data_IF_541560588055
#
_entry.id   IF_541560588055
#
_cell.length_a   1.000
_cell.length_b   1.000
_cell.length_c   1.000
_cell.angle_alpha   90.00
_cell.angle_beta   90.00
_cell.angle_gamma   90.00
#
_symmetry.space_group_name_H-M   'P 1'
#
loop_
_entity.id
_entity.type
_entity.pdbx_description
1 polymer ?
#
# COMPACT_ATOMS: atom_id res chain seq x y z
N UNK A 1 -48.77 -12.43 -12.50
CA UNK A 1 -47.57 -12.60 -11.96
C UNK A 1 -46.33 -11.87 -12.81
N UNK A 2 -46.17 -10.71 -12.40
CA UNK A 2 -45.01 -9.72 -13.16
C UNK A 2 -43.33 -10.42 -12.36
N UNK A 3 -42.45 -10.46 -13.00
CA UNK A 3 -41.18 -10.78 -12.02
C UNK A 3 -40.20 -9.45 -11.92
N UNK A 4 -40.48 -9.33 -10.34
CA UNK A 4 -39.69 -8.39 -9.85
C UNK A 4 -38.38 -7.65 -10.22
N UNK A 5 -38.19 -6.95 -10.74
CA UNK A 5 -36.64 -6.80 -10.39
C UNK A 5 -35.84 -7.02 -9.48
N UNK A 6 -35.07 -8.53 -9.92
CA UNK A 6 -33.91 -8.48 -8.77
C UNK A 6 -32.94 -7.14 -8.89
N UNK A 7 -33.00 -6.99 -7.62
CA UNK A 7 -31.91 -5.76 -7.40
C UNK A 7 -30.47 -6.55 -7.62
N UNK A 8 -30.00 -5.98 -8.65
CA UNK A 8 -28.67 -6.27 -9.10
C UNK A 8 -28.06 -5.63 -7.95
N UNK A 9 -27.07 -6.81 -7.16
CA UNK A 9 -26.20 -6.14 -5.80
C UNK A 9 -24.95 -5.81 -6.66
N UNK A 10 -24.85 -4.36 -6.24
CA UNK A 10 -23.63 -3.62 -6.75
C UNK A 10 -22.80 -4.42 -6.43
N UNK A 11 -21.87 -5.03 -7.92
CA UNK A 11 -20.70 -5.45 -7.77
C UNK A 11 -19.27 -4.64 -6.69
N UNK A 12 -18.81 -5.20 -6.44
CA UNK A 12 -17.29 -4.29 -6.10
C UNK A 12 -16.90 -3.88 -7.35
N UNK A 13 -16.71 -2.78 -7.30
CA UNK A 13 -15.98 -2.05 -8.38
C UNK A 13 -14.88 -2.54 -8.29
N UNK A 14 -14.49 -3.05 -9.84
CA UNK A 14 -12.76 -3.27 -9.93
C UNK A 14 -11.74 -2.76 -9.85
N UNK A 15 -11.11 -2.96 -8.77
CA UNK A 15 -9.40 -2.13 -8.67
C UNK A 15 -9.12 -2.44 -10.09
N UNK A 16 -8.17 -1.14 -9.85
CA UNK A 16 -7.13 -0.49 -11.19
C UNK A 16 -6.09 0.02 -11.41
N UNK A 17 -5.02 -0.36 -11.88
CA UNK A 17 -3.79 -0.42 -11.73
C UNK A 17 -3.50 1.27 -12.38
N UNK A 18 -3.07 1.96 -11.78
CA UNK A 18 -2.74 3.51 -11.71
C UNK A 18 -1.46 3.79 -12.13
N UNK A 19 -0.47 3.27 -11.56
CA UNK A 19 1.18 3.41 -12.02
C UNK A 19 1.46 2.39 -11.07
N UNK A 20 2.85 1.85 -11.83
CA UNK A 20 4.01 0.47 -10.77
C UNK A 20 4.96 1.01 -11.66
N UNK A 21 6.35 0.82 -10.10
CA UNK A 21 7.36 0.78 -11.05
C UNK A 21 7.61 -0.85 -11.71
N UNK A 22 6.65 -1.70 -11.71
CA UNK A 22 7.06 -3.10 -12.30
C UNK A 22 5.85 -3.23 -13.17
N UNK A 23 5.21 -3.60 -14.10
CA UNK A 23 4.43 -4.52 -14.51
C UNK A 23 3.82 -6.01 -13.49
N UNK A 24 4.56 -7.09 -13.28
CA UNK A 24 4.30 -8.38 -12.72
C UNK A 24 3.90 -7.78 -11.04
N UNK A 25 4.68 -6.77 -10.37
CA UNK A 25 4.29 -5.98 -8.98
C UNK A 25 3.25 -5.58 -9.08
N UNK A 26 2.74 -4.52 -9.91
CA UNK A 26 1.57 -3.73 -9.72
C UNK A 26 0.27 -4.78 -10.18
N UNK A 27 0.53 -5.84 -11.25
CA UNK A 27 -0.20 -6.76 -11.54
C UNK A 27 -0.81 -7.85 -9.96
N UNK A 28 0.02 -7.37 -9.23
CA UNK A 28 0.00 -8.42 -8.46
C UNK A 28 -0.57 -7.53 -7.03
N UNK A 29 -0.82 -6.54 -6.64
CA UNK A 29 -0.87 -5.52 -5.57
C UNK A 29 -2.14 -5.28 -6.21
N UNK A 30 -2.57 -5.17 -7.79
CA UNK A 30 -3.89 -5.22 -8.22
C UNK A 30 -4.90 -5.88 -7.40
N UNK A 31 -4.23 -7.37 -7.85
CA UNK A 31 -4.92 -8.72 -7.61
C UNK A 31 -5.27 -8.97 -6.15
N UNK A 32 -4.57 -8.58 -5.32
CA UNK A 32 -4.38 -8.60 -3.84
C UNK A 32 -5.17 -7.33 -3.56
N UNK A 33 -5.31 -6.25 -4.16
CA UNK A 33 -6.38 -5.00 -3.54
C UNK A 33 -7.72 -5.18 -3.95
N UNK A 34 -8.03 -6.06 -5.00
CA UNK A 34 -9.32 -6.76 -5.69
C UNK A 34 -9.75 -7.56 -4.52
N UNK A 35 -8.94 -8.36 -4.51
CA UNK A 35 -9.63 -9.35 -3.48
C UNK A 35 -9.80 -9.05 -1.71
N UNK A 36 -8.75 -8.21 -1.43
CA UNK A 36 -8.98 -7.57 0.15
C UNK A 36 -10.46 -7.04 0.12
N UNK A 37 -11.11 -5.62 -1.16
CA UNK A 37 -11.87 -5.17 -0.81
C UNK A 37 -13.35 -6.21 -1.49
N UNK A 38 -13.17 -6.99 -2.14
CA UNK A 38 -14.39 -7.63 -2.53
C UNK A 38 -14.69 -8.79 -1.38
N UNK A 39 -13.79 -9.38 -0.20
CA UNK A 39 -13.79 -9.65 0.79
C UNK A 39 -13.99 -8.57 1.76
N UNK A 40 -13.96 -8.17 2.44
CA UNK A 40 -14.82 -6.76 2.92
C UNK A 40 -16.04 -6.97 2.52
N UNK A 41 -16.08 -6.37 1.20
CA UNK A 41 -17.70 -5.97 0.90
C UNK A 41 -18.23 -7.22 1.01
N UNK A 42 -18.27 -8.90 1.25
CA UNK A 42 -18.65 -9.78 1.00
C UNK A 42 -18.72 -10.41 2.85
N UNK A 43 -17.84 -10.15 3.07
CA UNK A 43 -17.34 -10.97 4.57
C UNK A 43 -16.91 -9.81 6.01
N UNK A 44 -17.55 -8.90 5.62
CA UNK A 44 -17.61 -7.37 7.19
C UNK A 44 -16.82 -8.60 8.61
N UNK A 45 -16.94 -9.85 8.72
CA UNK A 45 -16.35 -9.97 9.50
C UNK A 45 -14.78 -10.68 9.69
N UNK A 46 -14.36 -10.60 8.25
CA UNK A 46 -12.59 -11.30 7.84
C UNK A 46 -11.96 -10.17 7.52
N UNK A 47 -13.04 -8.78 7.27
CA UNK A 47 -11.61 -7.94 6.64
C UNK A 47 -12.69 -6.40 7.13
N UNK A 48 -12.69 -6.03 8.43
CA UNK A 48 -13.50 -4.98 8.41
C UNK A 48 -12.93 -3.59 9.39
N UNK A 49 -11.39 -3.33 8.96
CA UNK A 49 -10.85 -2.59 9.23
C UNK A 49 -9.76 -2.03 8.09
N UNK A 50 -9.55 -1.17 8.20
CA UNK A 50 -8.35 -0.92 6.71
C UNK A 50 -6.67 -1.81 7.06
N UNK A 51 -6.99 -1.59 8.52
CA UNK A 51 -5.86 -2.66 8.97
C UNK A 51 -5.73 -3.84 8.56
N UNK A 52 -7.02 -4.24 8.66
CA UNK A 52 -6.98 -5.88 8.36
C UNK A 52 -6.35 -6.05 6.57
N UNK A 53 -6.54 -5.43 5.82
CA UNK A 53 -7.02 -5.15 4.36
C UNK A 53 -5.31 -4.95 4.23
N UNK A 54 -4.51 -3.98 4.83
CA UNK A 54 -3.00 -3.80 5.15
C UNK A 54 -2.63 -4.62 5.45
N UNK A 55 -2.64 -5.57 6.52
CA UNK A 55 -1.98 -6.62 7.07
C UNK A 55 -2.08 -7.76 6.10
N UNK A 56 -3.39 -8.02 5.32
CA UNK A 56 -3.30 -9.58 4.46
C UNK A 56 -2.48 -8.78 3.15
N UNK A 57 -2.57 -7.30 2.09
CA UNK A 57 -1.66 -7.04 1.19
C UNK A 57 0.10 -7.43 1.81
N UNK A 58 0.44 -7.11 3.14
CA UNK A 58 1.39 -6.66 3.56
C UNK A 58 1.96 -8.53 3.57
N UNK A 59 1.34 -9.50 4.62
CA UNK A 59 1.54 -10.41 4.26
C UNK A 59 1.83 -11.32 2.91
N UNK A 60 1.28 -11.12 2.10
CA UNK A 60 1.17 -11.52 0.78
C UNK A 60 2.11 -11.35 -0.06
N UNK A 61 2.59 -9.86 -0.02
CA UNK A 61 3.62 -9.69 -0.62
C UNK A 61 5.02 -9.93 -0.17
N UNK A 62 4.91 -10.25 1.48
CA UNK A 62 6.17 -10.48 1.99
C UNK A 62 6.72 -12.34 1.67
N UNK A 63 5.29 -13.30 1.33
CA UNK A 63 5.41 -14.33 1.24
C UNK A 63 6.69 -14.48 -0.47
N UNK A 64 6.18 -13.29 -1.38
CA UNK A 64 6.67 -13.00 -2.64
C UNK A 64 8.06 -12.67 -2.59
N UNK A 65 8.09 -11.32 -1.96
CA UNK A 65 9.62 -10.59 -1.76
C UNK A 65 9.88 -10.41 -0.20
N UNK A 66 10.20 -11.40 0.18
CA UNK A 66 10.87 -12.18 1.64
C UNK A 66 11.82 -11.23 2.08
N UNK A 67 12.81 -10.20 1.02
CA UNK A 67 14.03 -9.65 1.74
C UNK A 67 13.36 -7.87 1.36
N UNK A 68 12.12 -7.79 1.11
CA UNK A 68 11.56 -6.49 0.81
C UNK A 68 10.85 -5.90 2.48
N UNK A 69 10.91 -4.64 2.91
CA UNK A 69 9.34 -4.20 3.79
C UNK A 69 8.22 -3.23 3.27
N UNK A 70 7.56 -4.07 3.24
CA UNK A 70 6.08 -3.01 2.56
C UNK A 70 5.33 -1.85 3.42
N UNK A 71 5.71 -1.21 2.59
CA UNK A 71 4.15 0.43 3.43
C UNK A 71 2.99 0.65 2.57
N UNK A 72 2.30 0.39 3.13
CA UNK A 72 0.70 0.12 2.40
C UNK A 72 0.24 1.68 2.95
N UNK A 73 -0.49 2.57 2.25
CA UNK A 73 -1.13 3.86 1.88
C UNK A 73 -2.76 3.68 1.69
N UNK A 74 -3.62 3.49 2.38
CA UNK A 74 -5.19 3.44 1.99
C UNK A 74 -5.49 4.92 2.40
N UNK A 75 -6.44 5.46 1.61
CA UNK A 75 -6.71 6.94 1.99
C UNK A 75 -8.00 7.45 0.17
N UNK A 76 -8.64 8.40 0.62
CA UNK A 76 -9.39 8.67 -0.55
C UNK A 76 -9.51 9.50 -1.41
N UNK A 77 -8.44 10.62 -0.51
CA UNK A 77 -8.06 11.77 -1.56
C UNK A 77 -6.28 11.55 -2.41
N UNK A 78 -6.44 12.86 -3.08
CA UNK A 78 -4.76 13.28 -3.63
C UNK A 78 -3.94 12.44 -2.94
N UNK A 79 -3.23 11.74 -3.40
CA UNK A 79 -1.60 11.59 -2.57
C UNK A 79 -0.63 11.98 -3.48
N UNK A 80 -0.10 13.69 -2.93
CA UNK A 80 1.38 13.78 -3.75
C UNK A 80 2.45 13.07 -2.34
N UNK A 81 2.85 12.21 -3.28
CA UNK A 81 4.43 11.45 -2.54
C UNK A 81 5.46 11.71 -3.16
N UNK A 82 6.76 12.18 -2.87
CA UNK A 82 7.90 11.73 -3.60
C UNK A 82 8.50 10.83 -3.46
N UNK A 83 8.85 9.44 -3.72
CA UNK A 83 9.30 8.56 -2.97
C UNK A 83 10.24 8.10 -4.41
N UNK A 84 11.52 8.63 -3.60
CA UNK A 84 12.91 8.34 -4.86
C UNK A 84 13.62 6.93 -4.64
N UNK A 85 13.91 5.94 -3.81
CA UNK A 85 14.16 5.49 -3.43
C UNK A 85 13.55 3.53 -3.13
N UNK A 86 12.13 3.39 -3.91
CA UNK A 86 11.62 2.68 -3.34
C UNK A 86 11.70 1.86 -4.57
N UNK A 87 11.84 0.83 -4.65
CA UNK A 87 12.43 -0.78 -5.64
C UNK A 87 10.81 -1.19 -5.95
N UNK A 88 10.42 -1.52 -5.85
CA UNK A 88 8.78 -2.03 -5.37
C UNK A 88 7.51 -0.47 -5.34
N UNK A 89 6.66 -0.20 -6.36
CA UNK A 89 5.86 0.92 -6.06
C UNK A 89 4.52 0.55 -7.04
N UNK A 90 3.65 0.58 -6.37
CA UNK A 90 2.33 0.42 -7.17
C UNK A 90 1.12 1.63 -6.76
N UNK A 91 0.62 1.92 -7.26
CA UNK A 91 -0.74 2.79 -6.97
C UNK A 91 -1.67 1.99 -7.96
N UNK A 92 -2.78 1.70 -6.93
CA UNK A 92 -4.24 0.98 -7.22
C UNK A 92 -5.26 1.76 -6.59
N UNK A 93 -6.29 2.05 -7.64
CA UNK A 93 -7.69 2.67 -7.29
C UNK A 93 -8.92 1.76 -7.36
N UNK A 94 -9.92 1.88 -6.56
CA UNK A 94 -10.62 1.54 -6.09
C UNK A 94 -11.75 2.21 -5.62
N UNK A 95 -13.15 2.12 -6.28
CA UNK A 95 -14.00 3.32 -6.45
C UNK A 95 -13.30 4.57 -5.90
N UNK A 96 -13.90 5.45 -4.84
CA UNK A 96 -13.14 6.20 -4.08
C UNK A 96 -11.44 5.96 -3.05
N UNK A 97 -11.38 4.99 -3.06
CA UNK A 97 -10.31 4.71 -2.64
C UNK A 97 -9.02 4.63 -3.29
N UNK A 98 -7.78 5.12 -2.78
CA UNK A 98 -6.61 4.96 -3.43
C UNK A 98 -5.58 4.12 -2.28
N UNK A 99 -4.82 3.43 -3.08
CA UNK A 99 -4.27 2.16 -2.24
C UNK A 99 -2.77 2.11 -3.06
N UNK A 100 -1.92 3.23 -2.26
CA UNK A 100 -0.20 2.92 -2.87
C UNK A 100 0.39 2.11 -2.02
N UNK A 101 1.07 1.20 -2.62
CA UNK A 101 1.88 0.04 -2.26
C UNK A 101 3.43 0.33 -2.58
N UNK A 102 4.57 0.57 -1.70
CA UNK A 102 6.09 1.08 -1.68
C UNK A 102 7.06 -0.05 -0.81
N UNK A 103 7.93 -0.88 -1.10
CA UNK A 103 8.75 -1.08 -0.76
C UNK A 103 9.73 -0.10 0.15
N UNK A 104 10.40 -0.12 0.87
CA UNK A 104 11.31 0.34 2.06
C UNK A 104 12.09 -0.79 2.09
N UNK A 105 13.78 0.25 1.91
CA UNK A 105 14.95 -1.07 2.25
C UNK A 105 14.66 -1.31 3.48
N UNK A 106 14.27 -2.57 4.04
CA UNK A 106 14.82 -2.90 5.34
C UNK A 106 16.26 -2.43 5.73
N UNK A 107 16.11 -1.48 6.78
CA UNK A 107 17.20 -1.48 7.68
C UNK A 107 17.65 -2.70 8.06
N UNK A 108 18.90 -3.16 7.62
CA UNK A 108 19.67 -4.21 7.98
C UNK A 108 19.95 -3.70 9.50
N UNK A 109 19.21 -4.01 10.66
CA UNK A 109 18.87 -3.78 11.67
C UNK A 109 20.40 -3.48 12.40
N UNK A 110 21.25 -3.55 12.03
CA UNK A 110 22.67 -3.09 12.45
C UNK A 110 23.44 -1.99 12.48
N UNK A 111 23.36 -1.25 13.33
CA UNK A 111 24.01 0.32 13.44
C UNK A 111 23.49 1.85 12.48
N UNK A 112 22.22 1.70 12.54
CA UNK A 112 21.16 3.14 12.99
C UNK A 112 22.05 3.42 13.98
N UNK A 113 23.20 3.99 14.74
CA UNK A 113 23.63 4.83 16.02
C UNK A 113 22.03 5.64 16.17
N UNK A 114 21.83 5.56 17.16
CA UNK A 114 20.27 6.99 17.82
C UNK A 114 21.34 7.68 18.16
N UNK A 115 21.30 9.29 16.71
CA UNK A 115 22.34 9.80 16.88
C UNK A 115 21.13 11.03 18.28
N UNK A 116 21.99 11.00 19.50
CA UNK A 116 21.56 11.64 20.70
C UNK A 116 22.33 13.04 20.43
N UNK A 117 22.28 13.95 18.97
CA UNK A 117 22.37 15.12 18.72
C UNK A 117 21.64 16.44 19.21
N UNK A 118 21.38 17.06 20.63
CA UNK A 118 20.54 17.79 20.68
C UNK A 118 20.40 18.98 19.67
N UNK A 119 18.98 18.98 19.80
CA UNK A 119 18.97 20.12 18.18
C UNK A 119 20.01 20.98 18.46
N UNK A 120 19.82 21.75 19.87
CA UNK A 120 20.50 23.46 20.03
C UNK A 120 22.31 23.56 20.06
N UNK A 121 23.03 21.87 19.69
CA UNK A 121 24.42 21.76 19.42
C UNK A 121 24.47 22.01 17.94
N UNK A 122 24.92 24.00 17.80
CA UNK A 122 24.54 24.59 16.69
C UNK A 122 26.48 23.90 15.97
N UNK A 123 26.00 22.93 14.88
CA UNK A 123 27.20 22.29 13.55
C UNK A 123 27.01 22.94 13.10
N UNK A 124 27.90 23.66 12.47
CA UNK A 124 28.34 24.29 10.71
C UNK A 124 28.08 23.28 10.10
N UNK A 125 26.97 23.45 8.92
CA UNK A 125 27.62 22.51 7.98
C UNK A 125 28.75 23.14 7.15
N UNK A 126 29.94 22.26 6.56
CA UNK A 126 30.73 22.74 6.09
C UNK A 126 30.64 21.91 4.88
N UNK A 127 30.38 22.40 3.81
CA UNK A 127 30.56 22.32 2.15
C UNK A 127 31.53 22.10 1.71
N UNK A 128 32.38 21.26 1.30
CA UNK A 128 33.47 21.16 0.77
C UNK A 128 32.98 21.02 -1.18
N UNK A 129 33.45 21.74 -1.55
CA UNK A 129 33.50 22.26 -3.17
C UNK A 129 34.30 21.41 -3.91
#
# INVERSE_FOLDING_TARGET
NTPSPTKSSPSPARAELAASSDNEFGREVERLVNISFSTSYSFQSMMKTYLDVINFIKTELTKRYPTEEFVIIIGNQSFNFDIDYALYMALVKQKQYKVLVYSVKRNLSSTTKVDTHDADSGTLLVWNS
#
